data_IF_049091463070
#
_entry.id   IF_049091463070
#
_cell.length_a   1.000
_cell.length_b   1.000
_cell.length_c   1.000
_cell.angle_alpha   90.00
_cell.angle_beta   90.00
_cell.angle_gamma   90.00
#
_symmetry.space_group_name_H-M   'P 1'
#
loop_
_entity.id
_entity.type
_entity.pdbx_description
1 polymer ?
#
# COMPACT_ATOMS: atom_id res chain seq x y z
N UNK A 1 22.53 -26.75 44.91
CA UNK A 1 22.96 -27.44 45.41
C UNK A 1 23.41 -28.38 43.79
N UNK A 2 24.66 -28.25 43.86
CA UNK A 2 25.64 -29.01 42.63
C UNK A 2 24.67 -28.35 41.05
N UNK A 3 25.89 -28.15 40.42
CA UNK A 3 27.36 -27.87 39.75
C UNK A 3 27.27 -29.03 38.73
N UNK A 4 28.32 -29.26 37.81
CA UNK A 4 29.07 -28.56 36.94
C UNK A 4 29.18 -28.86 35.44
N UNK A 5 29.09 -27.98 34.27
CA UNK A 5 30.13 -28.52 32.96
C UNK A 5 30.05 -27.88 32.06
N UNK A 6 30.69 -27.45 31.20
CA UNK A 6 32.79 -26.80 31.48
C UNK A 6 32.75 -26.14 30.11
N UNK A 7 33.09 -25.07 29.87
CA UNK A 7 33.86 -24.43 28.65
C UNK A 7 34.95 -25.22 28.03
N UNK A 8 35.10 -25.56 26.56
CA UNK A 8 36.32 -25.33 25.66
C UNK A 8 36.32 -25.31 24.40
N UNK A 9 37.29 -24.85 23.69
CA UNK A 9 37.71 -24.26 22.21
C UNK A 9 39.08 -24.07 22.39
N UNK A 10 40.03 -24.35 21.24
CA UNK A 10 40.40 -24.66 20.27
C UNK A 10 41.59 -26.10 19.99
N UNK A 11 41.49 -26.66 18.75
CA UNK A 11 42.76 -27.26 17.97
C UNK A 11 43.12 -26.86 16.70
N UNK A 12 43.30 -26.38 15.94
CA UNK A 12 43.52 -26.31 14.75
C UNK A 12 44.91 -27.33 14.14
N UNK A 13 44.34 -28.26 13.04
CA UNK A 13 45.86 -29.18 12.43
C UNK A 13 45.53 -29.20 11.13
N UNK A 14 45.88 -28.57 10.53
CA UNK A 14 46.21 -29.17 8.92
C UNK A 14 46.98 -30.35 8.24
N UNK A 15 46.57 -31.22 7.35
CA UNK A 15 47.39 -31.86 6.75
C UNK A 15 46.99 -32.50 5.32
N UNK A 16 48.19 -31.72 4.80
CA UNK A 16 47.79 -32.53 3.08
C UNK A 16 47.65 -33.68 2.88
N UNK A 17 47.15 -34.08 1.95
CA UNK A 17 47.84 -35.03 1.15
C UNK A 17 46.74 -35.05 -0.74
N UNK A 18 47.65 -35.16 -1.41
CA UNK A 18 47.61 -35.40 -2.73
C UNK A 18 47.55 -36.60 -3.40
N UNK A 19 46.64 -37.07 -4.35
CA UNK A 19 46.81 -38.53 -4.83
C UNK A 19 46.17 -37.99 -6.64
N UNK A 20 47.02 -38.69 -7.58
CA UNK A 20 46.59 -38.31 -8.95
C UNK A 20 46.03 -39.37 -9.36
N UNK A 21 45.48 -39.29 -10.62
CA UNK A 21 45.45 -39.78 -11.95
C UNK A 21 44.22 -41.41 -11.68
N UNK A 22 43.14 -40.75 -13.02
CA UNK A 22 43.35 -41.84 -13.71
C UNK A 22 42.17 -40.50 -15.05
N UNK A 23 42.71 -40.79 -16.56
CA UNK A 23 41.95 -40.28 -17.50
C UNK A 23 41.34 -41.65 -18.33
N UNK A 24 40.19 -40.91 -19.00
CA UNK A 24 39.22 -41.78 -20.14
C UNK A 24 39.23 -40.41 -21.47
N UNK A 25 39.27 -40.75 -22.33
CA UNK A 25 39.32 -40.01 -23.63
C UNK A 25 38.16 -40.05 -24.52
N UNK A 26 37.84 -38.74 -24.79
CA UNK A 26 37.19 -38.74 -26.65
C UNK A 26 35.80 -39.15 -26.56
N UNK A 27 35.42 -38.98 -28.06
CA UNK A 27 35.73 -37.45 -28.70
C UNK A 27 34.83 -36.44 -29.64
N UNK A 28 35.43 -35.43 -29.35
CA UNK A 28 35.15 -34.10 -30.35
C UNK A 28 34.80 -34.12 -31.47
N UNK A 29 33.77 -33.37 -32.23
CA UNK A 29 33.54 -33.72 -33.41
C UNK A 29 33.90 -32.29 -34.34
N UNK A 30 35.13 -31.68 -34.53
CA UNK A 30 35.56 -30.93 -35.57
C UNK A 30 34.87 -30.59 -36.59
N UNK A 31 34.31 -29.03 -36.51
CA UNK A 31 34.03 -29.06 -38.64
C UNK A 31 35.05 -27.60 -38.80
N UNK A 32 35.44 -27.32 -39.84
CA UNK A 32 36.82 -27.06 -40.41
C UNK A 32 36.48 -25.78 -41.12
N UNK A 33 37.34 -24.51 -40.48
CA UNK A 33 37.32 -23.27 -41.56
C UNK A 33 37.76 -23.68 -42.71
N UNK A 34 37.73 -22.56 -43.59
CA UNK A 34 38.18 -22.79 -45.26
C UNK A 34 38.35 -21.14 -45.48
N UNK A 35 39.34 -20.26 -45.67
CA UNK A 35 38.94 -18.80 -46.15
C UNK A 35 39.39 -19.02 -47.71
N UNK A 36 38.84 -17.72 -48.73
CA UNK A 36 38.87 -17.67 -49.76
C UNK A 36 38.12 -16.06 -49.51
N UNK A 37 39.34 -15.25 -50.64
CA UNK A 37 39.34 -14.22 -50.67
C UNK A 37 38.90 -13.09 -51.88
N UNK A 38 38.64 -12.16 -51.76
CA UNK A 38 38.26 -10.80 -53.02
C UNK A 38 37.33 -11.03 -53.99
N UNK A 39 36.32 -9.81 -53.99
CA UNK A 39 36.27 -8.91 -54.95
C UNK A 39 35.25 -7.64 -54.65
N UNK A 40 35.68 -6.29 -55.43
CA UNK A 40 34.70 -5.34 -55.57
C UNK A 40 33.24 -5.23 -56.04
N UNK A 41 32.71 -4.18 -55.52
CA UNK A 41 31.67 -3.50 -56.31
C UNK A 41 30.98 -2.77 -55.43
N UNK A 42 30.96 -1.56 -55.83
CA UNK A 42 30.08 -0.25 -55.69
C UNK A 42 28.57 -0.38 -56.18
N UNK A 43 27.97 0.48 -55.86
CA UNK A 43 26.36 0.45 -56.63
C UNK A 43 25.50 -0.46 -55.08
N UNK A 44 24.12 0.65 -55.13
CA UNK A 44 22.93 1.53 -54.91
C UNK A 44 22.67 1.22 -54.45
N UNK A 45 22.48 2.75 -53.88
CA UNK A 45 20.51 3.28 -53.67
C UNK A 45 19.82 2.11 -52.54
N UNK A 46 19.53 3.01 -50.89
CA UNK A 46 18.63 3.82 -50.58
C UNK A 46 17.63 2.54 -50.13
N UNK A 47 17.71 2.17 -49.21
CA UNK A 47 16.98 1.79 -47.95
C UNK A 47 17.19 1.41 -46.35
N UNK A 48 16.63 1.82 -45.27
CA UNK A 48 17.45 1.22 -44.12
C UNK A 48 17.24 2.64 -43.17
N UNK A 49 17.03 3.57 -43.28
CA UNK A 49 16.64 4.69 -42.20
C UNK A 49 15.51 4.51 -41.27
N UNK A 50 15.34 3.18 -40.84
CA UNK A 50 14.09 3.70 -39.54
C UNK A 50 13.89 1.46 -39.05
N UNK A 51 15.02 1.62 -38.19
CA UNK A 51 14.34 0.74 -37.56
C UNK A 51 15.57 1.04 -35.80
N UNK A 52 15.63 1.50 -35.58
CA UNK A 52 15.85 1.60 -33.70
C UNK A 52 14.87 2.95 -33.58
N UNK A 53 13.58 2.95 -33.33
CA UNK A 53 12.81 3.35 -32.33
C UNK A 53 12.18 1.51 -31.81
N UNK A 54 12.93 1.11 -31.08
CA UNK A 54 11.96 -0.15 -30.40
C UNK A 54 11.76 0.98 -29.11
N UNK A 55 10.65 0.94 -28.44
CA UNK A 55 10.28 1.88 -27.40
C UNK A 55 10.99 1.09 -26.24
N UNK A 56 12.05 1.35 -25.78
CA UNK A 56 12.31 0.63 -24.14
C UNK A 56 11.13 0.81 -23.49
N UNK A 57 11.41 0.13 -22.07
CA UNK A 57 10.35 -0.22 -21.35
C UNK A 57 10.07 1.05 -20.49
N UNK A 58 9.22 1.72 -20.63
CA UNK A 58 8.65 2.53 -19.79
C UNK A 58 8.85 1.73 -18.19
N UNK A 59 9.82 1.97 -17.70
CA UNK A 59 9.88 1.98 -16.31
C UNK A 59 8.78 2.72 -15.71
N UNK A 60 7.72 2.04 -15.32
CA UNK A 60 6.91 2.53 -13.98
C UNK A 60 7.04 3.22 -12.71
N UNK A 61 6.81 4.62 -12.56
CA UNK A 61 7.53 5.61 -11.78
C UNK A 61 6.93 5.47 -10.77
N UNK A 62 7.47 5.39 -9.27
CA UNK A 62 7.05 5.56 -7.99
C UNK A 62 7.60 6.30 -6.81
N UNK A 63 7.45 7.24 -5.78
CA UNK A 63 7.89 8.32 -5.13
C UNK A 63 6.86 8.58 -4.09
N UNK A 64 7.21 9.37 -2.69
CA UNK A 64 6.35 9.63 -1.39
C UNK A 64 6.67 10.97 -1.46
N UNK A 65 5.82 11.88 -2.19
CA UNK A 65 5.69 13.15 -1.62
C UNK A 65 4.11 13.84 -2.21
N UNK A 66 3.74 14.95 -0.88
CA UNK A 66 2.74 15.33 -0.67
C UNK A 66 2.17 16.65 -1.85
N UNK A 67 2.26 15.77 -3.38
CA UNK A 67 1.76 16.02 -4.33
C UNK A 67 0.49 14.72 -5.48
N UNK A 68 1.50 13.67 -4.89
CA UNK A 68 1.15 12.43 -5.44
C UNK A 68 1.76 11.06 -4.84
N UNK A 69 0.24 9.73 -4.49
CA UNK A 69 0.84 8.67 -4.07
C UNK A 69 0.26 7.45 -5.56
N UNK A 70 1.22 5.86 -5.44
CA UNK A 70 1.19 4.95 -5.66
C UNK A 70 1.22 3.23 -6.74
N UNK A 71 2.03 2.86 -7.41
CA UNK A 71 2.41 1.96 -8.10
C UNK A 71 3.64 1.18 -8.34
N UNK A 72 3.89 -0.34 -8.79
CA UNK A 72 4.41 -1.15 -8.42
C UNK A 72 5.33 -1.74 -9.30
N UNK A 73 6.46 -2.17 -8.59
CA UNK A 73 7.57 -2.57 -9.73
C UNK A 73 8.48 -4.05 -9.64
N UNK A 74 8.51 -4.96 -10.71
CA UNK A 74 8.45 -6.32 -10.41
C UNK A 74 10.20 -6.54 -9.58
N UNK A 75 9.66 -7.52 -8.43
CA UNK A 75 11.47 -8.58 -8.20
C UNK A 75 12.03 -9.00 -8.98
N UNK A 76 12.96 -8.45 -9.92
CA UNK A 76 14.39 -8.88 -9.75
C UNK A 76 15.51 -8.96 -9.04
N UNK A 77 15.72 -10.35 -8.35
CA UNK A 77 16.67 -10.85 -7.40
C UNK A 77 18.21 -10.68 -8.16
N UNK A 78 18.89 -10.14 -7.58
CA UNK A 78 20.67 -9.96 -8.13
C UNK A 78 21.48 -9.92 -6.64
N UNK A 79 22.35 -10.82 -6.86
CA UNK A 79 23.21 -11.36 -5.32
C UNK A 79 23.75 -10.21 -4.66
N UNK A 80 23.67 -10.73 -3.35
CA UNK A 80 23.97 -9.70 -2.14
C UNK A 80 25.51 -8.93 -2.72
N UNK A 81 25.43 -8.19 -2.59
CA UNK A 81 26.37 -7.30 -3.07
C UNK A 81 26.73 -5.95 -1.31
N UNK A 82 27.42 -6.50 -0.53
CA UNK A 82 27.43 -5.38 0.75
C UNK A 82 26.49 -4.52 1.58
N UNK A 83 25.39 -5.21 2.44
CA UNK A 83 24.47 -4.81 2.78
C UNK A 83 24.78 -3.24 3.75
N UNK A 84 25.42 -2.89 3.77
CA UNK A 84 25.53 -1.59 4.00
C UNK A 84 25.45 -0.04 3.27
N UNK A 85 25.36 -0.29 1.59
CA UNK A 85 24.95 0.24 0.66
C UNK A 85 23.91 -0.40 -0.34
N UNK A 86 23.32 -0.95 -0.27
CA UNK A 86 21.97 -1.76 -1.11
C UNK A 86 20.57 -0.82 -0.96
N UNK A 87 20.44 -0.68 1.04
CA UNK A 87 19.08 0.29 1.35
C UNK A 87 18.94 1.43 0.62
N UNK A 88 20.55 2.51 0.61
CA UNK A 88 20.63 3.84 -0.27
C UNK A 88 20.08 3.73 -1.55
N UNK A 89 20.32 2.95 -2.49
CA UNK A 89 19.66 2.87 -3.65
C UNK A 89 18.56 2.62 -3.50
N UNK A 90 18.56 1.50 -2.94
CA UNK A 90 16.50 1.95 -2.65
C UNK A 90 15.57 3.03 -2.37
N UNK A 91 16.62 4.11 -1.42
CA UNK A 91 15.92 5.08 -1.25
C UNK A 91 15.90 5.76 -2.23
N UNK A 92 16.86 6.00 -3.02
CA UNK A 92 17.20 6.63 -4.43
C UNK A 92 16.51 6.37 -5.29
N UNK A 93 15.67 5.27 -5.69
CA UNK A 93 14.88 4.85 -6.71
C UNK A 93 13.18 5.61 -6.27
N UNK A 94 13.10 6.06 -4.99
CA UNK A 94 11.76 6.65 -4.26
C UNK A 94 11.97 8.14 -4.95
N UNK A 95 10.95 8.50 -5.35
CA UNK A 95 10.75 10.24 -5.61
C UNK A 95 10.86 10.94 -4.43
N UNK A 96 11.89 11.01 -3.38
CA UNK A 96 11.86 11.82 -2.02
C UNK A 96 12.11 13.02 -2.28
N UNK A 97 11.68 14.15 -1.50
CA UNK A 97 12.08 15.07 -0.72
C UNK A 97 13.92 15.24 -0.61
N UNK A 98 14.32 16.36 -0.12
CA UNK A 98 15.54 16.28 0.55
C UNK A 98 15.62 15.95 1.80
N UNK A 99 14.76 16.16 2.73
CA UNK A 99 14.51 15.60 4.27
C UNK A 99 13.75 14.36 4.21
N UNK A 100 13.23 13.69 3.37
CA UNK A 100 12.49 12.55 3.50
C UNK A 100 13.81 11.59 2.63
N UNK A 101 14.24 11.79 1.47
CA UNK A 101 15.70 10.99 1.28
C UNK A 101 16.58 10.84 2.56
N UNK A 102 16.75 11.98 3.27
CA UNK A 102 17.68 11.76 4.62
C UNK A 102 16.89 10.67 5.38
N UNK A 103 16.01 10.96 5.94
CA UNK A 103 15.10 10.01 6.45
C UNK A 103 15.43 8.54 6.15
N UNK A 104 14.79 8.36 5.13
CA UNK A 104 14.81 6.98 4.54
C UNK A 104 16.22 6.16 4.54
N UNK A 105 17.38 7.17 4.19
CA UNK A 105 18.85 6.56 4.45
C UNK A 105 19.57 6.76 5.99
N UNK A 106 18.78 6.56 6.79
CA UNK A 106 18.53 7.20 8.31
C UNK A 106 19.07 5.42 9.22
N UNK A 107 18.05 4.81 8.55
CA UNK A 107 17.76 3.42 8.96
C UNK A 107 17.59 2.02 8.05
N UNK A 108 18.26 1.45 8.70
CA UNK A 108 17.88 0.29 7.40
C UNK A 108 16.68 -0.36 7.64
N UNK A 109 16.00 -0.99 6.21
CA UNK A 109 14.63 -1.69 6.49
C UNK A 109 13.69 -0.37 6.01
N UNK A 110 13.79 1.00 6.32
CA UNK A 110 13.01 2.07 6.34
C UNK A 110 12.90 1.93 4.85
N UNK A 111 13.49 1.96 3.64
CA UNK A 111 13.19 1.99 2.42
C UNK A 111 12.33 1.00 1.99
N UNK A 112 12.76 -0.40 2.00
CA UNK A 112 11.83 -1.80 2.52
C UNK A 112 9.98 -1.58 2.87
N UNK A 113 9.80 -0.45 3.56
CA UNK A 113 8.81 -0.67 4.77
C UNK A 113 7.82 0.49 4.08
N UNK A 114 9.00 1.18 3.19
CA UNK A 114 8.46 2.22 2.63
C UNK A 114 7.74 1.50 1.03
N UNK A 115 8.50 0.94 0.31
CA UNK A 115 7.53 0.12 -0.70
C UNK A 115 6.45 -0.80 -0.20
N UNK A 116 6.69 -1.01 0.63
CA UNK A 116 5.59 -2.54 1.64
C UNK A 116 4.43 -1.43 2.08
N UNK A 117 4.32 0.30 2.52
CA UNK A 117 3.37 0.55 2.66
C UNK A 117 2.95 1.16 1.28
N UNK A 118 3.73 1.54 0.35
CA UNK A 118 3.37 2.12 -0.96
C UNK A 118 2.49 1.20 -1.41
N UNK A 119 2.75 -0.61 -1.72
CA UNK A 119 2.04 -1.31 -2.00
C UNK A 119 0.32 -1.67 -1.57
N UNK A 120 0.87 -1.89 -0.07
CA UNK A 120 -0.46 -1.97 0.54
C UNK A 120 -1.75 -1.11 0.31
N UNK A 121 -0.98 0.14 0.42
CA UNK A 121 -1.92 1.66 0.24
C UNK A 121 -2.88 1.54 -1.29
N UNK A 122 -2.07 0.77 -2.18
CA UNK A 122 -2.30 1.11 -3.66
C UNK A 122 -3.53 -0.12 -3.77
N UNK A 123 -3.37 -1.29 -3.77
CA UNK A 123 -3.52 -2.70 -3.63
C UNK A 123 -5.17 -2.60 -2.96
N UNK A 124 -5.35 -1.59 -1.38
CA UNK A 124 -6.33 -1.46 -0.63
C UNK A 124 -7.14 -0.82 -1.73
N UNK A 125 -6.82 0.32 -1.97
CA UNK A 125 -7.45 1.39 -2.65
C UNK A 125 -7.71 1.34 -3.88
N UNK A 126 -7.33 0.18 -4.75
CA UNK A 126 -8.24 -0.54 -6.11
C UNK A 126 -9.08 -1.49 -5.84
N UNK A 127 -9.16 -2.43 -4.22
CA UNK A 127 -9.72 -3.00 -3.92
C UNK A 127 -11.20 -2.30 -3.69
N UNK A 128 -11.19 -1.12 -2.76
CA UNK A 128 -12.26 -0.71 -2.49
C UNK A 128 -13.20 -0.16 -3.34
N UNK A 129 -12.41 0.62 -3.97
CA UNK A 129 -13.01 1.27 -5.57
C UNK A 129 -12.82 -0.07 -6.93
N UNK A 130 -13.07 -1.06 -6.95
CA UNK A 130 -13.01 -2.15 -7.72
C UNK A 130 -14.37 -2.13 -8.96
N UNK A 131 -15.29 -1.54 -8.20
CA UNK A 131 -16.76 -1.81 -8.70
C UNK A 131 -17.48 -0.10 -9.20
N UNK A 132 -16.38 1.07 -8.59
CA UNK A 132 -16.95 2.03 -8.84
C UNK A 132 -16.22 2.78 -10.61
N UNK A 133 -16.90 3.89 -10.63
CA UNK A 133 -16.87 4.46 -11.57
C UNK A 133 -15.26 5.17 -12.24
N UNK A 134 -14.78 5.44 -10.80
CA UNK A 134 -13.00 5.80 -10.35
C UNK A 134 -12.54 4.25 -9.89
N UNK A 135 -11.82 3.87 -10.45
CA UNK A 135 -11.29 2.23 -9.64
C UNK A 135 -10.06 2.76 -9.04
N UNK A 136 -9.37 3.84 -8.78
CA UNK A 136 -8.43 4.05 -7.79
C UNK A 136 -7.21 3.91 -8.93
N UNK A 137 -7.10 4.14 -10.31
CA UNK A 137 -6.48 4.47 -11.31
C UNK A 137 -5.13 5.15 -11.14
N UNK A 138 -3.85 4.76 -10.31
CA UNK A 138 -2.45 5.55 -9.99
C UNK A 138 -1.20 4.98 -10.42
N UNK A 139 -1.68 5.45 -12.46
CA UNK A 139 -0.73 5.19 -13.30
C UNK A 139 -0.68 6.59 -13.77
N UNK A 140 1.03 6.88 -13.89
CA UNK A 140 1.43 7.96 -14.55
C UNK A 140 0.51 9.19 -14.58
N UNK A 141 -0.46 9.57 -15.68
CA UNK A 141 -0.73 11.70 -15.78
C UNK A 141 -1.76 11.19 -14.96
N UNK A 142 -2.67 10.08 -14.88
CA UNK A 142 -3.91 10.60 -14.18
C UNK A 142 -3.96 10.40 -12.73
N UNK A 143 -2.69 10.11 -12.05
CA UNK A 143 -2.75 10.22 -10.57
C UNK A 143 -2.27 11.16 -11.02
N UNK A 144 -0.79 11.59 -11.32
CA UNK A 144 -0.53 13.26 -10.96
C UNK A 144 -1.79 14.53 -11.17
N UNK A 145 -2.45 14.55 -12.01
CA UNK A 145 -3.48 14.87 -12.16
C UNK A 145 -4.34 15.12 -11.14
N UNK A 146 -5.29 13.82 -10.45
CA UNK A 146 -5.99 13.97 -9.50
C UNK A 146 -5.34 14.44 -8.45
N UNK A 147 -4.31 14.40 -8.07
CA UNK A 147 -4.12 14.95 -6.80
C UNK A 147 -3.50 16.22 -6.48
N UNK A 148 -2.95 16.67 -7.72
CA UNK A 148 -3.50 18.19 -7.72
C UNK A 148 -4.57 19.14 -7.46
N UNK A 149 -5.78 18.26 -7.33
CA UNK A 149 -7.34 18.75 -7.00
C UNK A 149 -7.87 17.64 -5.55
N UNK A 150 -8.28 19.21 -4.92
CA UNK A 150 -8.77 18.74 -3.90
C UNK A 150 -10.46 17.68 -3.99
N UNK A 151 -10.47 16.76 -4.67
CA UNK A 151 -11.31 15.95 -5.14
C UNK A 151 -11.96 14.79 -3.70
N UNK A 152 -12.48 14.50 -3.48
CA UNK A 152 -13.36 13.15 -2.98
C UNK A 152 -12.19 12.23 -2.81
N UNK A 153 -11.93 11.67 -4.31
CA UNK A 153 -10.81 10.71 -4.15
C UNK A 153 -9.62 11.14 -3.83
N UNK A 154 -9.14 12.09 -4.02
CA UNK A 154 -8.32 13.01 -3.52
C UNK A 154 -8.18 12.74 -1.77
N UNK A 155 -8.94 13.12 -1.21
CA UNK A 155 -9.19 13.20 0.19
C UNK A 155 -8.86 11.87 0.88
N UNK A 156 -9.70 10.73 0.55
CA UNK A 156 -9.26 9.24 0.28
C UNK A 156 -7.52 8.67 0.22
N UNK A 157 -7.13 9.03 -0.92
CA UNK A 157 -5.51 8.46 -1.14
C UNK A 157 -4.67 9.11 -0.57
N UNK A 158 -5.29 10.48 0.31
CA UNK A 158 -4.32 10.73 1.34
C UNK A 158 -4.31 9.96 2.46
N UNK A 159 -5.56 9.83 3.05
CA UNK A 159 -5.93 9.06 3.97
C UNK A 159 -5.52 7.50 4.19
N UNK A 160 -5.44 6.75 3.13
CA UNK A 160 -5.03 5.33 3.16
C UNK A 160 -3.74 5.45 3.09
N UNK A 161 -2.92 6.26 2.26
CA UNK A 161 -1.62 6.64 2.36
C UNK A 161 -0.67 6.88 3.43
N UNK A 162 -1.19 7.89 4.50
CA UNK A 162 -0.58 8.12 5.59
C UNK A 162 -1.55 6.70 6.56
N UNK A 163 -2.52 6.40 6.84
CA UNK A 163 -2.83 4.43 7.28
C UNK A 163 -1.78 3.60 7.03
N UNK A 164 -1.24 3.10 5.61
CA UNK A 164 -1.12 2.18 5.34
C UNK A 164 1.22 2.80 5.88
N UNK A 165 1.23 4.08 5.62
CA UNK A 165 2.93 4.35 6.24
C UNK A 165 2.75 4.09 7.41
N UNK A 166 1.39 4.51 8.54
CA UNK A 166 1.40 4.04 9.83
C UNK A 166 1.41 2.88 10.08
N UNK A 167 0.75 1.78 9.59
CA UNK A 167 0.53 0.66 9.61
C UNK A 167 2.04 -0.46 9.20
N UNK A 168 2.49 0.26 7.85
CA UNK A 168 3.85 -0.73 7.94
C UNK A 168 5.01 -0.50 8.79
N UNK A 169 5.09 0.92 9.08
CA UNK A 169 6.07 1.19 10.30
C UNK A 169 5.74 0.40 11.58
N UNK A 170 5.20 0.45 12.04
CA UNK A 170 4.69 0.01 13.31
C UNK A 170 4.90 -1.35 13.22
N UNK A 171 4.36 -2.31 11.85
CA UNK A 171 4.68 -3.36 11.98
C UNK A 171 6.27 -4.32 11.86
N UNK A 172 6.91 -3.22 10.87
CA UNK A 172 8.50 -3.08 10.66
C UNK A 172 9.21 -3.20 11.78
N UNK A 173 8.79 -1.92 12.84
CA UNK A 173 9.13 -2.09 14.41
C UNK A 173 9.15 -3.57 15.19
N UNK A 174 7.88 -3.72 15.33
CA UNK A 174 7.49 -5.08 15.62
C UNK A 174 8.23 -6.31 15.48
N UNK A 175 8.32 -6.25 14.19
CA UNK A 175 8.52 -7.64 13.02
C UNK A 175 10.70 -7.32 13.69
N UNK A 176 10.90 -6.82 14.33
CA UNK A 176 12.78 -6.40 14.10
C UNK A 176 13.18 -6.07 12.80
N UNK A 177 12.87 -5.45 12.07
CA UNK A 177 13.44 -5.22 10.45
C UNK A 177 13.95 -4.25 10.45
N UNK A 178 13.59 -2.91 11.47
CA UNK A 178 14.27 -1.32 11.82
C UNK A 178 15.03 -1.59 13.32
N UNK A 179 16.53 -0.73 12.82
CA UNK A 179 17.45 -1.13 13.80
C UNK A 179 16.90 0.23 15.04
N UNK A 180 16.20 0.97 14.40
CA UNK A 180 15.90 2.29 15.45
C UNK A 180 14.75 2.29 16.01
N UNK A 181 13.70 1.68 16.03
CA UNK A 181 12.95 1.21 17.06
C UNK A 181 12.72 -0.26 17.44
N UNK A 182 11.94 -0.59 18.47
CA UNK A 182 11.35 -1.96 19.10
C UNK A 182 10.12 -2.08 18.91
N UNK A 183 9.52 -2.94 19.82
CA UNK A 183 7.76 -3.34 20.05
C UNK A 183 7.61 -2.17 20.90
N UNK A 184 6.16 -1.97 20.93
CA UNK A 184 5.48 -1.09 22.02
C UNK A 184 5.71 -2.41 22.95
N UNK A 185 6.30 -1.49 24.07
CA UNK A 185 6.24 -2.87 25.60
C UNK A 185 4.67 -2.27 25.95
N UNK A 186 3.85 -3.13 26.73
CA UNK A 186 2.96 -2.86 27.36
C UNK A 186 3.24 -1.74 28.34
N UNK A 187 2.23 -0.66 28.40
CA UNK A 187 2.50 0.23 29.93
C UNK A 187 2.98 -1.00 31.51
N UNK A 188 3.47 -0.37 32.08
CA UNK A 188 3.77 -1.01 33.36
C UNK A 188 2.10 -0.50 34.51
N UNK A 189 1.28 -1.70 34.18
CA UNK A 189 0.34 -1.72 34.89
C UNK A 189 0.66 -3.19 35.62
N UNK A 190 0.16 -2.49 36.94
CA UNK A 190 0.71 -3.09 37.97
C UNK A 190 -1.31 -4.02 38.36
N UNK A 191 -1.67 -4.74 36.99
CA UNK A 191 -2.76 -5.83 37.02
C UNK A 191 -2.32 -6.94 37.40
N UNK A 192 -2.12 -7.21 38.77
CA UNK A 192 -2.51 -8.85 39.11
C UNK A 192 -3.98 -9.76 38.69
N UNK A 193 -4.68 -9.82 37.98
CA UNK A 193 -5.63 -9.91 37.20
C UNK A 193 -5.33 -10.87 35.75
N UNK A 194 -4.93 -11.80 36.42
CA UNK A 194 -4.73 -13.12 35.51
C UNK A 194 -4.13 -13.39 34.04
N UNK A 195 -4.01 -12.55 33.53
CA UNK A 195 -3.13 -12.28 32.30
C UNK A 195 -2.25 -11.32 31.89
N UNK A 196 -1.07 -11.62 31.89
CA UNK A 196 0.39 -11.09 31.81
C UNK A 196 0.44 -9.79 30.68
N UNK A 197 0.71 -9.21 30.34
CA UNK A 197 1.05 -8.34 29.63
C UNK A 197 2.42 -8.82 29.26
N UNK A 198 2.05 -8.65 27.88
CA UNK A 198 3.92 -9.20 27.70
C UNK A 198 3.61 -9.50 25.84
N UNK A 199 4.57 -10.16 25.21
CA UNK A 199 5.00 -10.20 23.62
C UNK A 199 5.39 -9.21 22.88
N UNK A 200 5.63 -8.59 21.72
CA UNK A 200 5.32 -7.93 20.90
C UNK A 200 4.94 -7.10 20.46
N UNK A 201 4.17 -5.92 20.87
CA UNK A 201 3.09 -5.03 20.44
C UNK A 201 3.30 -4.00 19.06
N UNK A 202 2.95 -4.06 18.37
CA UNK A 202 3.26 -2.54 16.83
C UNK A 202 3.04 -1.51 17.50
N UNK A 203 4.32 -0.98 17.07
CA UNK A 203 5.16 0.22 17.70
C UNK A 203 4.46 1.86 17.08
N UNK A 204 2.83 2.00 17.53
CA UNK A 204 2.50 2.89 17.23
C UNK A 204 3.10 4.67 17.51
N UNK A 205 3.41 4.73 18.42
CA UNK A 205 3.85 5.67 19.02
C UNK A 205 5.38 6.06 18.56
N UNK A 206 5.79 4.98 17.89
CA UNK A 206 7.57 5.60 16.44
C UNK A 206 7.02 5.60 15.56
N UNK A 207 5.65 4.89 14.82
CA UNK A 207 5.16 4.88 13.69
C UNK A 207 4.48 6.31 13.41
N UNK A 208 3.89 7.01 14.16
CA UNK A 208 3.05 8.22 14.69
C UNK A 208 4.25 9.20 14.03
N UNK A 209 5.25 9.40 15.34
CA UNK A 209 6.27 10.24 15.10
C UNK A 209 7.00 10.49 13.45
N UNK A 210 7.18 9.29 13.22
CA UNK A 210 7.81 8.86 11.89
C UNK A 210 7.27 9.53 10.88
N UNK A 211 5.99 9.24 10.58
CA UNK A 211 5.05 9.77 9.44
C UNK A 211 4.80 11.22 9.54
N UNK A 212 4.79 11.35 11.16
CA UNK A 212 4.58 13.25 10.98
C UNK A 212 5.39 14.02 10.66
N UNK A 213 6.64 13.55 11.02
CA UNK A 213 7.99 13.88 10.54
C UNK A 213 8.47 14.06 9.10
N UNK A 214 8.42 13.12 8.63
CA UNK A 214 8.24 12.17 6.88
C UNK A 214 7.64 13.22 6.17
N UNK A 215 6.31 12.97 6.63
CA UNK A 215 5.01 14.04 5.39
C UNK A 215 5.46 15.72 5.97
N UNK A 216 6.10 15.99 6.53
CA UNK A 216 6.23 17.04 6.85
C UNK A 216 4.83 18.14 7.61
N UNK A 217 5.36 19.48 8.16
CA UNK A 217 4.12 20.26 8.29
C UNK A 217 4.11 21.02 7.31
N UNK A 218 2.71 21.07 6.22
CA UNK A 218 2.61 22.06 5.33
C UNK A 218 2.14 23.47 5.69
N UNK A 219 2.33 24.31 5.16
CA UNK A 219 2.16 25.55 5.28
C UNK A 219 0.27 26.12 5.54
N UNK A 220 -0.04 26.62 6.96
CA UNK A 220 -1.24 26.93 7.31
C UNK A 220 -2.22 27.80 6.26
N UNK A 221 -1.20 28.64 5.24
CA UNK A 221 -1.80 29.48 4.13
C UNK A 221 -2.69 29.32 3.44
N UNK A 222 -2.32 28.45 3.48
CA UNK A 222 -3.08 27.56 1.50
C UNK A 222 -4.28 26.53 2.35
N UNK A 223 -5.67 27.09 2.07
CA UNK A 223 -6.69 25.60 2.21
C UNK A 223 -6.95 24.04 1.99
N UNK A 224 -5.80 23.92 0.56
CA UNK A 224 -5.82 22.67 0.03
C UNK A 224 -4.73 22.06 0.98
N UNK A 225 -3.65 22.95 1.55
CA UNK A 225 -2.50 22.31 2.41
C UNK A 225 -3.05 22.11 3.58
N UNK A 226 -4.08 22.58 4.45
CA UNK A 226 -4.64 22.34 5.15
C UNK A 226 -5.66 20.96 5.45
N UNK A 227 -6.23 20.71 4.35
CA UNK A 227 -7.26 19.89 4.24
C UNK A 227 -6.22 18.36 3.68
N UNK A 228 -5.14 18.33 2.76
CA UNK A 228 -4.80 17.64 2.63
C UNK A 228 -3.97 16.87 4.25
N UNK A 229 -3.53 17.35 5.47
CA UNK A 229 -2.53 17.59 6.36
C UNK A 229 -4.12 16.92 7.28
N UNK A 230 -5.84 17.40 6.94
CA UNK A 230 -6.57 16.90 7.83
C UNK A 230 -6.80 15.63 7.60
N UNK A 231 -6.78 15.24 6.01
CA UNK A 231 -6.88 14.01 6.01
C UNK A 231 -5.93 13.03 6.26
N UNK A 232 -4.86 13.63 5.92
CA UNK A 232 -3.64 12.33 6.39
C UNK A 232 -3.57 12.27 8.16
N UNK A 233 -4.06 13.20 8.62
CA UNK A 233 -4.14 12.61 10.23
C UNK A 233 -5.58 11.68 10.58
N UNK A 234 -6.64 12.26 10.04
CA UNK A 234 -7.99 11.33 10.07
C UNK A 234 -7.24 9.80 9.91
N UNK A 235 -6.36 9.81 8.47
CA UNK A 235 -6.05 8.35 8.15
C UNK A 235 -5.07 7.45 9.56
N UNK A 236 -4.30 8.41 10.01
CA UNK A 236 -3.51 8.54 11.28
C UNK A 236 -4.42 7.60 12.72
N UNK A 237 -5.19 8.67 12.35
CA UNK A 237 -6.58 8.82 13.61
C UNK A 237 -6.88 6.80 13.61
N UNK A 238 -7.61 6.97 12.75
CA UNK A 238 -8.69 5.68 12.21
C UNK A 238 -7.38 4.71 12.46
N UNK A 239 -6.13 4.26 12.01
CA UNK A 239 -4.95 3.34 12.31
C UNK A 239 -5.21 3.38 14.09
N UNK A 240 -5.01 4.11 14.62
CA UNK A 240 -4.97 4.29 16.06
C UNK A 240 -6.39 3.76 16.79
N UNK A 241 -7.08 3.80 15.93
CA UNK A 241 -9.22 3.65 16.91
C UNK A 241 -8.71 1.97 16.42
N UNK A 242 -8.50 1.41 15.48
CA UNK A 242 -8.30 -0.38 14.93
C UNK A 242 -7.33 -0.62 15.57
N UNK A 243 -6.93 -0.27 17.13
CA UNK A 243 -5.79 -1.59 17.63
C UNK A 243 -6.72 -2.33 18.89
N UNK A 244 -6.60 -3.47 18.66
CA UNK A 244 -6.86 -5.08 19.19
C UNK A 244 -6.05 -4.96 20.25
N UNK A 245 -6.74 -5.31 21.35
CA UNK A 245 -5.20 -6.21 22.47
C UNK A 245 -5.73 -7.88 21.98
N UNK A 246 -4.99 -8.42 21.43
CA UNK A 246 -4.06 -9.53 20.98
C UNK A 246 -4.12 -10.73 22.60
N UNK A 247 -3.90 -11.71 22.32
CA UNK A 247 -3.77 -12.45 23.79
C UNK A 247 -3.43 -14.07 22.76
N UNK A 248 -3.02 -14.53 23.89
CA UNK A 248 -2.13 -15.93 23.25
C UNK A 248 -2.37 -17.09 24.42
N UNK A 249 -3.07 -17.77 24.58
CA UNK A 249 -3.16 -19.07 25.65
C UNK A 249 -2.08 -19.71 25.78
N UNK A 250 -1.86 -20.12 27.01
CA UNK A 250 -0.45 -20.98 27.20
C UNK A 250 -0.89 -21.92 28.33
N UNK A 251 -2.01 -22.53 28.42
CA UNK A 251 -2.96 -23.48 29.74
C UNK A 251 -2.49 -24.76 29.15
N UNK A 252 -2.31 -25.74 30.21
CA UNK A 252 -2.78 -27.02 29.53
C UNK A 252 -3.60 -27.45 29.06
N UNK A 253 -2.88 -28.50 27.84
CA UNK A 253 -4.03 -28.57 26.57
C UNK A 253 -4.74 -27.50 25.36
N UNK A 254 -3.84 -26.44 25.91
CA UNK A 254 -4.54 -24.79 25.29
C UNK A 254 -5.51 -24.21 25.42
N UNK A 255 -5.72 -24.29 27.22
CA UNK A 255 -6.58 -23.28 28.09
C UNK A 255 -6.01 -22.46 27.93
N UNK A 256 -6.51 -21.22 28.64
CA UNK A 256 -6.46 -19.92 28.06
C UNK A 256 -6.44 -19.47 30.26
N UNK A 257 -6.12 -20.64 30.94
CA UNK A 257 -5.68 -19.96 32.06
C UNK A 257 -4.64 -18.87 32.61
N UNK A 258 -3.28 -19.08 31.78
CA UNK A 258 -2.74 -17.85 31.72
C UNK A 258 -2.48 -17.77 30.13
N UNK A 259 -3.14 -16.51 29.96
CA UNK A 259 -2.15 -16.07 28.42
C UNK A 259 -1.40 -14.63 28.47
N UNK A 260 -0.62 -14.70 27.68
CA UNK A 260 0.21 -13.57 26.96
C UNK A 260 -0.81 -12.49 25.99
N UNK A 261 -0.83 -10.86 26.33
CA UNK A 261 -1.49 -10.20 25.46
C UNK A 261 -0.45 -9.32 24.93
N UNK A 262 -0.65 -8.82 23.89
CA UNK A 262 -0.01 -7.64 23.31
C UNK A 262 -0.82 -6.60 22.25
N UNK A 263 -0.48 -5.58 22.23
CA UNK A 263 -1.10 -4.45 21.17
C UNK A 263 -1.13 -4.61 19.88
N UNK A 264 -1.87 -4.93 18.80
CA UNK A 264 -1.57 -5.52 17.57
C UNK A 264 -2.57 -4.56 17.09
N UNK A 265 -2.44 -4.14 15.37
CA UNK A 265 -3.09 -3.81 14.46
C UNK A 265 -4.13 -4.57 13.79
N UNK A 266 -5.40 -3.80 13.41
CA UNK A 266 -6.24 -4.76 12.83
C UNK A 266 -6.04 -5.26 11.07
N UNK A 267 -6.22 -5.79 10.69
CA UNK A 267 -5.92 -5.86 9.17
C UNK A 267 -6.20 -4.83 8.22
N UNK A 268 -5.42 -4.40 7.72
CA UNK A 268 -5.24 -3.02 6.78
C UNK A 268 -6.72 -3.24 6.21
N UNK A 269 -7.16 -4.31 5.16
CA UNK A 269 -8.47 -4.19 4.41
C UNK A 269 -9.59 -3.47 5.99
N UNK A 270 -9.33 -4.33 6.64
CA UNK A 270 -10.74 -3.56 7.98
C UNK A 270 -10.61 -1.72 8.43
N UNK A 271 -9.28 -1.60 7.97
CA UNK A 271 -9.04 0.06 7.74
C UNK A 271 -9.64 0.57 6.46
N UNK A 272 -9.39 0.30 5.14
CA UNK A 272 -10.00 0.34 4.29
C UNK A 272 -11.22 0.25 4.34
N UNK A 273 -12.32 -0.76 4.86
CA UNK A 273 -13.53 -0.34 4.80
C UNK A 273 -14.25 1.50 5.36
N UNK A 274 -12.87 1.16 6.51
CA UNK A 274 -13.69 2.15 7.74
C UNK A 274 -13.36 4.00 6.71
N UNK A 275 -12.03 4.10 6.12
CA UNK A 275 -12.05 5.07 5.10
C UNK A 275 -12.79 4.89 4.37
N UNK A 276 -13.44 3.96 3.64
CA UNK A 276 -14.34 4.08 2.56
C UNK A 276 -16.01 4.50 2.81
N UNK A 277 -15.97 4.18 4.30
CA UNK A 277 -17.09 4.91 4.69
C UNK A 277 -17.04 6.54 5.34
N UNK A 278 -15.70 6.72 5.66
CA UNK A 278 -15.57 8.26 5.63
C UNK A 278 -15.55 9.14 4.29
N UNK A 279 -15.10 8.40 3.07
CA UNK A 279 -14.78 8.41 2.02
C UNK A 279 -16.79 8.59 1.98
N UNK A 280 -17.58 8.05 1.89
CA UNK A 280 -19.26 8.18 1.62
C UNK A 280 -19.24 9.43 2.02
N UNK A 281 -19.00 9.58 3.60
CA UNK A 281 -20.36 10.63 4.35
C UNK A 281 -18.73 11.93 4.02
N UNK A 282 -17.71 12.45 3.37
CA UNK A 282 -17.25 13.18 3.09
C UNK A 282 -17.71 14.13 3.50
N UNK A 283 -17.22 15.44 3.65
CA UNK A 283 -17.74 16.48 3.53
C UNK A 283 -16.93 17.66 2.90
N UNK A 284 -17.83 18.78 1.70
CA UNK A 284 -16.89 19.71 1.23
C UNK A 284 -16.78 20.75 1.64
N UNK A 285 -15.81 21.37 1.83
CA UNK A 285 -15.22 22.66 2.61
C UNK A 285 -14.68 23.66 1.43
N UNK A 286 -14.95 25.31 2.15
CA UNK A 286 -14.37 25.93 1.32
C UNK A 286 -13.65 27.52 2.47
N UNK A 287 -13.22 28.30 1.55
CA UNK A 287 -12.26 29.01 2.21
C UNK A 287 -13.95 29.93 2.48
N UNK A 288 -13.93 30.37 3.89
CA UNK A 288 -14.87 31.48 4.11
C UNK A 288 -13.50 32.80 4.71
N UNK A 289 -13.04 33.30 4.23
CA UNK A 289 -12.31 34.81 4.61
C UNK A 289 -12.99 35.99 5.12
N UNK A 290 -12.78 36.03 6.44
CA UNK A 290 -13.55 36.88 7.24
C UNK A 290 -12.18 38.51 7.10
N UNK A 291 -12.35 38.97 5.97
CA UNK A 291 -11.38 40.12 5.23
C UNK A 291 -10.74 41.28 6.27
N UNK A 292 -11.32 41.43 8.00
CA UNK A 292 -10.64 41.55 9.03
C UNK A 292 -9.23 41.19 9.88
N UNK A 293 -8.96 40.24 9.85
CA UNK A 293 -8.00 39.34 10.45
C UNK A 293 -7.38 38.72 9.51
N UNK A 294 -7.31 38.28 8.07
CA UNK A 294 -6.65 37.78 7.10
C UNK A 294 -6.80 36.19 7.27
N UNK A 295 -7.50 35.82 8.45
CA UNK A 295 -7.17 34.17 8.91
C UNK A 295 -8.90 33.61 8.35
N UNK A 296 -8.29 32.47 7.11
CA UNK A 296 -9.27 31.72 6.52
C UNK A 296 -9.71 30.87 6.70
N UNK A 297 -11.18 30.80 7.22
CA UNK A 297 -11.72 29.77 8.35
C UNK A 297 -11.89 28.53 6.95
N UNK A 298 -12.54 27.52 7.60
CA UNK A 298 -13.13 26.32 6.71
C UNK A 298 -14.79 26.28 7.04
N UNK A 299 -15.48 26.30 6.58
CA UNK A 299 -16.67 26.39 6.86
C UNK A 299 -17.58 25.15 6.07
N UNK A 300 -18.39 24.35 6.44
CA UNK A 300 -19.17 23.48 5.95
C UNK A 300 -19.87 24.79 5.14
N UNK A 301 -20.48 23.92 3.35
CA UNK A 301 -21.32 24.75 3.26
C UNK A 301 -22.95 24.32 4.03
N UNK A 302 -23.55 25.75 3.56
CA UNK A 302 -24.36 25.64 4.04
C UNK A 302 -25.89 25.19 3.45
N UNK A 303 -25.65 24.55 1.99
CA UNK A 303 -26.34 23.48 1.44
C UNK A 303 -26.47 22.16 1.86
N UNK A 304 -26.01 21.70 2.81
CA UNK A 304 -25.83 20.14 3.20
C UNK A 304 -26.12 20.08 4.36
N UNK A 305 -26.44 20.72 5.42
CA UNK A 305 -26.93 20.70 6.55
C UNK A 305 -28.56 19.89 6.57
N UNK A 306 -29.08 19.81 5.33
CA UNK A 306 -30.24 19.49 5.51
C UNK A 306 -30.51 17.93 5.03
N UNK A 307 -29.57 17.77 3.94
CA UNK A 307 -29.19 16.22 3.49
C UNK A 307 -28.77 15.01 4.48
N UNK A 308 -28.30 15.98 5.79
CA UNK A 308 -27.28 14.99 6.53
C UNK A 308 -28.23 13.75 7.27
N UNK A 309 -29.40 15.23 8.04
CA UNK A 309 -30.63 14.65 8.79
C UNK A 309 -31.12 13.60 8.09
N UNK A 310 -31.61 13.42 7.27
CA UNK A 310 -32.38 12.51 6.46
C UNK A 310 -31.36 10.77 6.09
N UNK A 311 -29.61 10.80 5.78
CA UNK A 311 -29.37 9.43 5.80
C UNK A 311 -29.32 8.88 7.32
N UNK A 312 -29.58 9.49 8.08
CA UNK A 312 -29.10 8.66 9.68
C UNK A 312 -29.87 8.12 9.91
N UNK A 313 -31.65 7.54 9.57
CA UNK A 313 -32.12 6.84 9.61
C UNK A 313 -32.25 5.54 9.11
N UNK A 314 -31.65 5.02 8.50
CA UNK A 314 -30.87 3.87 7.65
C UNK A 314 -29.89 3.15 8.01
N UNK A 315 -29.27 2.96 8.92
CA UNK A 315 -28.41 2.53 9.41
C UNK A 315 -27.65 2.25 10.53
N UNK A 316 -28.97 1.55 11.19
CA UNK A 316 -28.48 0.70 12.27
C UNK A 316 -27.48 -0.57 11.90
N UNK A 317 -26.45 -0.62 11.74
CA UNK A 317 -25.24 -1.82 11.54
C UNK A 317 -25.05 -1.99 13.00
N UNK A 318 -25.30 -2.69 13.66
CA UNK A 318 -25.09 -3.43 15.31
C UNK A 318 -23.40 -3.62 15.57
N UNK A 319 -22.05 -3.15 15.60
CA UNK A 319 -20.99 -3.86 15.90
C UNK A 319 -19.71 -2.66 15.23
N UNK A 320 -20.02 -1.61 15.88
CA UNK A 320 -18.42 -0.68 15.57
C UNK A 320 -18.67 0.03 16.50
N UNK A 321 -17.11 -0.13 17.28
CA UNK A 321 -16.97 0.90 18.02
C UNK A 321 -17.13 2.21 17.89
N UNK A 322 -17.99 3.00 18.42
CA UNK A 322 -18.84 4.61 18.40
C UNK A 322 -17.21 5.12 18.63
N UNK A 323 -16.32 6.02 17.94
CA UNK A 323 -15.76 6.85 17.93
C UNK A 323 -16.97 8.19 18.90
N UNK A 324 -17.05 8.33 19.76
CA UNK A 324 -17.58 8.87 20.49
C UNK A 324 -16.64 10.31 20.84
N UNK A 325 -17.09 11.26 19.94
CA UNK A 325 -16.64 12.83 20.05
C UNK A 325 -17.13 13.78 21.40
N UNK A 326 -16.06 13.65 21.71
CA UNK A 326 -15.90 14.22 23.27
C UNK A 326 -16.31 16.43 22.24
N UNK A 327 -17.12 16.71 22.94
CA UNK A 327 -16.74 18.12 22.14
C UNK A 327 -16.93 19.11 23.53
N UNK A 328 -15.62 19.59 23.65
CA UNK A 328 -15.27 20.62 24.12
C UNK A 328 -15.18 21.72 23.30
N UNK A 329 -16.11 23.16 23.57
CA UNK A 329 -16.50 23.72 22.92
C UNK A 329 -14.98 24.87 23.22
N UNK A 330 -14.06 25.33 22.62
CA UNK A 330 -13.25 26.25 23.03
C UNK A 330 -11.83 26.26 22.14
N UNK A 331 -11.62 26.86 20.95
CA UNK A 331 -10.06 27.35 21.02
C UNK A 331 -10.20 27.78 19.00
N UNK A 332 -9.57 28.82 18.95
CA UNK A 332 -9.76 29.18 17.63
C UNK A 332 -9.11 28.77 16.37
N UNK A 333 -9.08 27.05 15.68
CA UNK A 333 -8.77 26.95 14.68
C UNK A 333 -10.22 25.69 14.23
N UNK A 334 -10.75 26.12 13.60
CA UNK A 334 -11.94 25.12 13.26
C UNK A 334 -12.21 24.78 12.33
N UNK A 335 -11.18 23.64 11.21
CA UNK A 335 -11.26 22.67 10.85
C UNK A 335 -12.28 21.71 11.96
N UNK A 336 -13.36 20.87 11.57
CA UNK A 336 -14.47 20.44 12.13
C UNK A 336 -13.82 19.14 12.85
N UNK A 337 -13.40 19.49 14.08
CA UNK A 337 -12.45 17.85 14.82
C UNK A 337 -13.01 16.99 14.75
N UNK A 338 -13.85 16.70 13.67
CA UNK A 338 -14.65 15.16 13.15
C UNK A 338 -13.82 14.39 12.76
N UNK A 339 -14.11 13.47 12.89
CA UNK A 339 -13.26 11.69 12.19
C UNK A 339 -13.39 11.75 10.41
N UNK A 340 -14.19 12.99 9.94
CA UNK A 340 -14.48 12.89 8.57
C UNK A 340 -13.83 13.64 7.37
N UNK A 341 -13.43 12.58 6.47
CA UNK A 341 -12.62 12.97 5.37
C UNK A 341 -13.28 14.55 4.65
N UNK A 342 -12.37 15.58 4.25
CA UNK A 342 -12.82 16.78 4.02
C UNK A 342 -12.39 17.03 2.36
N UNK A 343 -12.92 17.95 1.82
CA UNK A 343 -12.52 18.14 -0.05
C UNK A 343 -12.85 19.10 -0.59
N UNK A 344 -12.20 19.91 -1.22
CA UNK A 344 -12.57 21.38 -1.77
C UNK A 344 -13.32 21.05 -3.03
N UNK A 345 -13.44 20.43 -4.03
CA UNK A 345 -13.35 20.44 -5.53
C UNK A 345 -14.65 19.46 -5.66
N UNK A 346 -15.93 19.44 -6.29
CA UNK A 346 -16.59 18.43 -7.06
C UNK A 346 -16.49 17.23 -7.89
N UNK A 347 -16.14 16.00 -7.16
CA UNK A 347 -15.42 15.12 -8.25
C UNK A 347 -15.98 15.05 -9.66
N UNK A 348 -14.68 14.69 -11.30
CA UNK A 348 -14.96 14.58 -12.03
C UNK A 348 -15.71 13.92 -13.08
N UNK A 349 -16.29 13.93 -13.58
CA UNK A 349 -17.50 12.51 -14.45
C UNK A 349 -16.27 11.90 -15.11
N UNK A 350 -16.20 10.26 -14.10
CA UNK A 350 -14.97 9.43 -14.95
C UNK A 350 -15.70 8.88 -15.43
N UNK A 351 -17.28 8.78 -16.19
CA UNK A 351 -17.75 7.86 -17.56
C UNK A 351 -16.83 8.14 -18.50
N UNK A 352 -16.34 9.37 -18.59
CA UNK A 352 -15.49 9.45 -20.55
C UNK A 352 -13.81 9.75 -19.93
N UNK A 353 -13.27 9.40 -20.68
CA UNK A 353 -11.72 9.58 -20.51
C UNK A 353 -11.34 11.03 -20.05
N UNK A 354 -10.66 11.51 -19.30
CA UNK A 354 -10.05 12.55 -19.30
C UNK A 354 -8.88 12.54 -19.07
N UNK A 355 -8.50 13.87 -18.28
CA UNK A 355 -7.07 14.19 -17.43
C UNK A 355 -6.76 13.38 -16.32
N UNK A 356 -7.89 13.00 -15.64
CA UNK A 356 -8.03 12.15 -14.13
C UNK A 356 -8.59 10.82 -14.39
N UNK A 357 -8.84 9.98 -15.39
CA UNK A 357 -9.21 9.17 -15.08
C UNK A 357 -9.42 8.59 -17.23
N UNK A 358 -9.25 7.47 -17.35
CA UNK A 358 -9.47 6.68 -18.33
C UNK A 358 -10.81 6.76 -19.64
N UNK A 359 -12.08 6.49 -18.25
CA UNK A 359 -12.68 6.60 -18.30
C UNK A 359 -13.26 5.56 -18.29
N UNK A 360 -14.47 4.74 -18.42
CA UNK A 360 -15.52 3.74 -17.70
C UNK A 360 -15.38 2.64 -19.62
N UNK A 361 -15.01 3.25 -20.65
CA UNK A 361 -15.66 2.20 -21.55
C UNK A 361 -14.36 1.41 -21.50
N UNK A 362 -15.20 -0.36 -22.07
CA UNK A 362 -14.25 -1.80 -21.38
C UNK A 362 -14.13 -2.36 -20.69
N UNK A 363 -14.37 -1.55 -19.81
CA UNK A 363 -14.05 -1.94 -18.22
C UNK A 363 -15.00 -3.48 -18.12
N UNK A 364 -14.46 -4.38 -17.57
CA UNK A 364 -15.43 -5.51 -17.14
C UNK A 364 -16.39 -5.14 -15.73
N UNK A 365 -18.12 -5.27 -15.95
CA UNK A 365 -19.14 -4.88 -14.98
C UNK A 365 -19.49 -6.12 -14.74
N UNK A 366 -20.13 -6.00 -13.89
CA UNK A 366 -21.29 -7.39 -12.87
C UNK A 366 -22.49 -7.53 -13.31
N UNK A 367 -23.37 -8.18 -13.97
CA UNK A 367 -24.59 -7.61 -14.64
C UNK A 367 -25.42 -7.69 -13.32
N UNK A 368 -25.43 -7.93 -12.26
CA UNK A 368 -26.50 -7.96 -11.05
C UNK A 368 -26.15 -7.00 -10.09
N UNK A 369 -24.52 -6.35 -10.23
CA UNK A 369 -24.18 -5.50 -9.03
C UNK A 369 -23.50 -4.14 -9.55
N UNK A 370 -23.32 -3.85 -10.91
CA UNK A 370 -22.75 -2.56 -10.74
C UNK A 370 -22.63 -2.29 -12.30
N UNK A 371 -23.32 -3.10 -13.56
CA UNK A 371 -23.12 -2.63 -15.12
C UNK A 371 -23.39 -1.85 -14.83
N UNK A 372 -25.06 -0.96 -14.74
CA UNK A 372 -25.41 -0.04 -14.98
C UNK A 372 -24.98 1.34 -14.11
N UNK A 373 -24.22 1.25 -13.15
CA UNK A 373 -23.89 2.54 -12.76
C UNK A 373 -22.49 2.45 -13.16
N UNK A 374 -21.59 1.79 -13.57
CA UNK A 374 -20.11 1.69 -14.11
C UNK A 374 -20.19 2.24 -15.55
N UNK A 375 -20.82 1.72 -16.49
CA UNK A 375 -21.87 1.61 -17.93
C UNK A 375 -22.16 3.06 -18.25
N UNK A 376 -22.95 3.61 -17.19
CA UNK A 376 -22.96 5.03 -17.27
C UNK A 376 -24.29 5.58 -18.41
N UNK A 377 -25.45 4.04 -18.55
CA UNK A 377 -26.27 3.82 -19.27
C UNK A 377 -26.08 3.36 -21.07
N UNK A 378 -24.89 3.62 -21.07
CA UNK A 378 -24.15 3.46 -22.64
C UNK A 378 -24.54 1.78 -22.85
N UNK A 379 -24.82 0.46 -22.05
CA UNK A 379 -25.31 -0.51 -21.95
C UNK A 379 -23.85 -1.31 -22.31
N UNK A 380 -23.68 -2.57 -21.82
CA UNK A 380 -22.42 -3.61 -22.00
C UNK A 380 -22.99 -4.49 -23.39
N UNK A 381 -21.77 -4.85 -23.38
CA UNK A 381 -21.67 -6.34 -24.22
C UNK A 381 -21.38 -7.26 -23.42
N UNK A 382 -21.72 -8.60 -23.94
CA UNK A 382 -21.97 -9.70 -23.42
C UNK A 382 -20.98 -10.91 -24.03
N UNK A 383 -19.70 -11.46 -23.07
CA UNK A 383 -19.27 -12.06 -24.64
C UNK A 383 -19.04 -13.76 -23.25
N UNK A 384 -19.19 -14.86 -23.97
CA UNK A 384 -19.41 -16.35 -23.04
C UNK A 384 -17.56 -16.61 -23.36
N UNK A 385 -17.13 -16.67 -22.27
CA UNK A 385 -16.01 -17.21 -22.30
C UNK A 385 -15.57 -18.60 -21.61
N UNK A 386 -14.56 -19.34 -21.81
CA UNK A 386 -14.14 -20.77 -21.53
C UNK A 386 -13.34 -20.34 -20.60
N UNK A 387 -13.43 -20.77 -19.33
CA UNK A 387 -12.76 -20.40 -18.28
C UNK A 387 -11.92 -21.22 -17.73
N UNK A 388 -10.79 -22.08 -17.65
CA UNK A 388 -10.34 -23.43 -16.62
C UNK A 388 -9.80 -22.49 -15.23
N UNK A 389 -10.35 -23.22 -14.69
CA UNK A 389 -10.42 -23.55 -12.96
C UNK A 389 -10.04 -24.30 -12.01
N UNK A 390 -8.79 -24.70 -11.35
CA UNK A 390 -8.74 -25.66 -10.34
C UNK A 390 -10.17 -26.01 -9.57
N UNK A 391 -10.29 -27.16 -9.59
CA UNK A 391 -11.53 -27.87 -8.99
C UNK A 391 -11.36 -29.19 -8.06
N UNK A 392 -12.22 -29.96 -7.56
CA UNK A 392 -11.78 -31.01 -6.93
C UNK A 392 -11.04 -31.41 -6.75
N UNK A 393 -10.38 -30.56 -5.63
CA UNK A 393 -9.13 -30.58 -5.13
C UNK A 393 -8.76 -31.46 -3.83
N UNK A 394 -8.48 -31.79 -3.93
CA UNK A 394 -7.73 -33.07 -2.47
C UNK A 394 -6.93 -33.67 -1.96
N UNK A 395 -6.53 -33.13 -0.98
CA UNK A 395 -5.39 -33.14 -0.20
C UNK A 395 -4.72 -34.36 -0.25
N UNK A 396 -3.93 -34.67 -0.96
CA UNK A 396 -2.79 -35.66 -0.39
C UNK A 396 -2.73 -35.82 1.08
N UNK A 397 -2.06 -37.21 1.39
CA UNK A 397 -1.89 -37.20 2.71
C UNK A 397 -0.29 -36.83 2.56
N UNK A 398 0.24 -35.93 4.01
CA UNK A 398 1.68 -35.32 3.33
C UNK A 398 1.56 -34.12 2.70
N UNK A 399 1.06 -32.73 2.60
CA UNK A 399 1.09 -31.68 2.13
C UNK A 399 0.87 -31.10 1.29
N UNK A 400 0.78 -32.14 -0.25
CA UNK A 400 -0.04 -31.06 -1.26
C UNK A 400 -1.42 -31.41 -1.65
N UNK A 401 -1.85 -30.52 -2.62
CA UNK A 401 -3.29 -30.37 -3.19
C UNK A 401 -3.85 -30.85 -4.53
N UNK A 402 -3.76 -32.13 -4.84
CA UNK A 402 -4.09 -31.98 -6.38
C UNK A 402 -5.73 -31.31 -6.39
N UNK A 403 -5.34 -31.02 -7.87
CA UNK A 403 -6.74 -30.39 -8.01
C UNK A 403 -6.72 -30.73 -9.80
N UNK A 404 -7.78 -31.00 -10.07
CA UNK A 404 -8.29 -31.51 -11.63
C UNK A 404 -8.42 -29.75 -12.26
N UNK A 405 -7.94 -29.98 -13.35
CA UNK A 405 -8.66 -28.25 -13.71
C UNK A 405 -10.24 -28.77 -14.80
N UNK A 406 -11.02 -27.68 -14.28
CA UNK A 406 -12.41 -27.71 -14.73
C UNK A 406 -12.35 -26.87 -15.73
N UNK A 407 -13.26 -27.16 -16.71
CA UNK A 407 -13.48 -25.79 -17.98
C UNK A 407 -14.72 -25.24 -17.23
N UNK A 408 -15.31 -24.16 -17.35
CA UNK A 408 -16.43 -23.59 -17.18
C UNK A 408 -16.80 -22.25 -17.80
N UNK A 409 -18.33 -21.99 -18.88
CA UNK A 409 -18.40 -20.67 -19.23
C UNK A 409 -18.77 -20.21 -18.67
N UNK A 410 -18.43 -19.20 -18.60
CA UNK A 410 -18.81 -17.69 -17.60
C UNK A 410 -19.09 -16.76 -18.77
N UNK A 411 -19.73 -16.04 -18.59
CA UNK A 411 -20.58 -14.77 -19.21
C UNK A 411 -19.81 -13.58 -18.48
N UNK A 412 -18.81 -12.70 -19.43
CA UNK A 412 -18.18 -11.21 -19.35
C UNK A 412 -18.76 -10.24 -20.19
N UNK A 413 -19.22 -9.55 -19.16
CA UNK A 413 -19.79 -8.07 -19.43
C UNK A 413 -18.64 -6.67 -19.48
N UNK A 414 -18.65 -6.51 -20.37
CA UNK A 414 -18.04 -5.23 -20.48
C UNK A 414 -18.56 -4.17 -21.03
N UNK A 415 -18.20 -2.76 -20.76
CA UNK A 415 -18.92 -1.58 -20.50
C UNK A 415 -18.91 -1.36 -22.20
N UNK A 416 -19.92 -0.83 -22.84
CA UNK A 416 -19.99 -0.03 -23.92
C UNK A 416 -18.96 1.73 -24.41
N UNK A 417 -18.73 1.38 -25.61
CA UNK A 417 -17.78 2.39 -25.70
C UNK A 417 -18.34 4.61 -25.69
#
# INVERSE_FOLDING_TARGET
ILALYKTWRPHNKGSHATTQEKRNDLPQSRCKMLDGHLLLGWLSFTVIVHLFTLPGPAAAYFGLTGNEPLSILPLSSQPEERVGKAHYKLCDRLKLEKKQRRMCRRDPGVAETLMEAISMSALECQYQFRFERWNCTLEGRYRANILKRGFKETSFLYAISSAGLTHAMAKACSAGRMERCTCDEAPDLENREAWQWGGCGDNLKYSNKFVKDFLGKKSNKDLRARVDMHNTNVGMKVIKAGVETTCKCHGVSGSCTVQTCWRQLSPFHTIGNQLKLLYETSLKVGSSSNDATGEGDIGQSRGQQHLQQQQQQQQHHPNLPLLQAHGTLGSKDQIPRTVDLIHIEDSPNFCRSSKYSPGTSARKCYKDKNCDAICCGRGHNTQSRVVTRPCQCQVRWCCYVECKQCTQREEVYTCKG
#
